data_IF_937089775808
#
_entry.id   IF_937089775808
#
_cell.length_a   1.000
_cell.length_b   1.000
_cell.length_c   1.000
_cell.angle_alpha   90.00
_cell.angle_beta   90.00
_cell.angle_gamma   90.00
#
_symmetry.space_group_name_H-M   'P 1'
#
loop_
_entity.id
_entity.type
_entity.pdbx_description
1 polymer ?
#
# COMPACT_ATOMS: atom_id res chain seq x y z
N UNK A 1 19.79 -17.63 13.88
CA UNK A 1 20.02 -16.14 13.75
C UNK A 1 20.51 -15.67 15.53
N UNK A 2 21.68 -15.48 15.27
CA UNK A 2 21.76 -14.04 16.61
C UNK A 2 21.11 -13.28 16.96
N UNK A 3 20.65 -12.76 17.76
CA UNK A 3 19.60 -11.57 18.16
C UNK A 3 20.26 -9.77 17.51
N UNK A 4 21.03 -10.00 16.75
CA UNK A 4 21.86 -8.96 16.13
C UNK A 4 21.13 -8.87 14.71
N UNK A 5 20.82 -10.10 14.34
CA UNK A 5 20.40 -10.04 13.01
C UNK A 5 19.33 -9.61 12.71
N UNK A 6 18.34 -10.53 14.23
CA UNK A 6 17.34 -10.43 14.43
C UNK A 6 16.44 -9.13 14.14
N UNK A 7 16.95 -7.91 15.11
CA UNK A 7 16.88 -6.61 15.48
C UNK A 7 16.90 -6.00 13.81
N UNK A 8 18.21 -6.17 13.33
CA UNK A 8 18.37 -5.68 11.95
C UNK A 8 17.35 -5.49 11.12
N UNK A 9 16.56 -6.97 11.17
CA UNK A 9 15.56 -7.39 10.03
C UNK A 9 14.41 -6.56 10.51
N UNK A 10 13.79 -6.72 11.98
CA UNK A 10 12.70 -6.03 12.90
C UNK A 10 13.48 -4.26 12.26
N UNK A 11 14.40 -3.94 12.16
CA UNK A 11 14.31 -2.26 11.68
C UNK A 11 14.02 -2.35 10.13
N UNK A 12 14.04 -2.97 9.75
CA UNK A 12 14.12 -2.86 8.09
C UNK A 12 12.98 -3.34 7.62
N UNK A 13 12.31 -4.35 8.18
CA UNK A 13 10.60 -4.43 8.03
C UNK A 13 10.22 -2.99 8.99
N UNK A 14 9.96 -2.75 9.36
CA UNK A 14 9.62 -1.33 10.17
C UNK A 14 10.10 -0.22 8.92
N UNK A 15 11.18 0.12 8.49
CA UNK A 15 11.52 1.28 7.41
C UNK A 15 10.41 0.59 5.94
N UNK A 16 10.37 -0.82 5.70
CA UNK A 16 9.54 -1.03 4.48
C UNK A 16 7.98 -0.40 5.00
N UNK A 17 7.46 -1.03 6.07
CA UNK A 17 6.12 -0.31 6.67
C UNK A 17 6.24 1.20 6.18
N UNK A 18 7.03 1.74 6.76
CA UNK A 18 6.88 3.40 6.60
C UNK A 18 7.31 3.72 5.42
N UNK A 19 7.73 3.30 4.76
CA UNK A 19 8.42 3.61 3.04
C UNK A 19 6.55 3.01 2.61
N UNK A 20 6.32 2.42 2.52
CA UNK A 20 4.88 1.46 1.95
C UNK A 20 3.92 2.44 2.04
N UNK A 21 3.73 3.07 3.54
CA UNK A 21 2.35 3.99 3.63
C UNK A 21 3.15 5.32 2.32
N UNK A 22 4.14 5.71 2.63
CA UNK A 22 4.31 6.81 1.31
C UNK A 22 4.40 6.49 0.39
N UNK A 23 4.75 5.28 -0.18
CA UNK A 23 4.42 5.15 -1.53
C UNK A 23 3.32 5.25 -1.73
N UNK A 24 2.10 4.08 -1.15
CA UNK A 24 0.98 3.95 -1.53
C UNK A 24 0.18 5.50 -1.48
N UNK A 25 0.67 6.26 -0.90
CA UNK A 25 -0.07 7.59 -0.79
C UNK A 25 0.22 8.57 -2.09
N UNK A 26 1.46 8.51 -2.36
CA UNK A 26 2.10 8.66 -3.46
C UNK A 26 1.39 8.35 -4.82
N UNK A 27 1.41 7.10 -5.19
CA UNK A 27 0.04 6.51 -6.34
C UNK A 27 -0.83 7.09 -5.75
N UNK A 28 -1.77 6.72 -4.76
CA UNK A 28 -2.73 7.39 -4.96
C UNK A 28 -3.15 9.17 -4.95
N UNK A 29 -2.11 9.55 -4.66
CA UNK A 29 -1.83 11.29 -5.22
C UNK A 29 -1.42 11.02 -6.78
N UNK A 30 -1.14 10.46 -7.83
CA UNK A 30 -0.80 10.48 -9.25
C UNK A 30 -2.03 9.92 -9.86
N UNK A 31 -2.81 8.88 -9.03
CA UNK A 31 -3.64 8.43 -10.00
C UNK A 31 -5.03 9.50 -9.59
N UNK A 32 -4.98 9.98 -8.83
CA UNK A 32 -6.29 11.36 -8.74
C UNK A 32 -7.72 10.56 -7.93
N UNK A 33 -8.65 10.92 -7.18
CA UNK A 33 -9.50 10.58 -6.97
C UNK A 33 -10.43 9.76 -8.24
N UNK A 34 -10.78 10.47 -9.40
CA UNK A 34 -11.64 10.27 -10.36
C UNK A 34 -11.22 8.91 -11.18
N UNK A 35 -9.89 8.73 -11.46
CA UNK A 35 -9.32 7.66 -12.13
C UNK A 35 -9.70 6.39 -10.66
N UNK A 36 -9.16 6.97 -9.62
CA UNK A 36 -9.32 5.44 -8.54
C UNK A 36 -10.92 5.31 -8.53
N UNK A 37 -11.86 6.23 -8.40
CA UNK A 37 -13.40 5.54 -8.39
C UNK A 37 -13.56 5.04 -10.00
N UNK A 38 -12.87 5.38 -11.23
CA UNK A 38 -13.06 4.51 -11.97
C UNK A 38 -12.90 3.40 -12.63
N UNK A 39 -11.11 2.67 -11.63
CA UNK A 39 -10.59 1.68 -11.49
C UNK A 39 -10.05 1.04 -10.92
N UNK A 40 -11.72 1.49 -9.25
CA UNK A 40 -11.08 0.48 -8.07
C UNK A 40 -12.80 0.63 -7.55
N UNK A 41 -13.26 -0.56 -7.11
CA UNK A 41 -14.63 -0.65 -6.29
C UNK A 41 -14.44 -0.69 -4.72
N UNK A 42 -14.79 0.64 -4.31
CA UNK A 42 -15.46 0.39 -3.07
C UNK A 42 -15.60 -0.28 -1.90
N UNK A 43 -15.13 -1.16 -0.99
CA UNK A 43 -16.12 -2.22 0.01
C UNK A 43 -16.29 -1.00 0.81
N UNK A 44 -18.00 -1.77 1.03
CA UNK A 44 -18.66 -1.20 2.02
C UNK A 44 -19.09 -0.24 2.00
N UNK A 45 -20.66 -0.41 2.88
CA UNK A 45 -21.70 0.86 2.89
C UNK A 45 -21.00 1.20 4.81
N UNK A 46 -20.67 3.05 4.37
CA UNK A 46 -19.94 3.47 5.19
C UNK A 46 -21.20 3.70 6.52
N UNK A 47 -21.07 2.86 7.46
CA UNK A 47 -21.88 3.67 9.02
C UNK A 47 -21.05 4.53 9.28
N UNK A 48 -21.88 5.77 10.32
CA UNK A 48 -21.04 6.64 11.06
C UNK A 48 -19.95 6.13 11.58
N UNK A 49 -20.04 4.78 12.50
CA UNK A 49 -18.51 4.57 13.26
C UNK A 49 -18.05 3.90 12.62
N UNK A 50 -18.31 3.78 10.77
CA UNK A 50 -16.61 2.81 10.11
C UNK A 50 -16.13 3.71 9.57
N UNK A 51 -16.50 5.04 9.41
CA UNK A 51 -15.54 5.63 8.46
C UNK A 51 -14.49 6.25 9.35
N UNK A 52 -13.36 5.71 8.41
CA UNK A 52 -12.05 6.17 8.33
C UNK A 52 -11.94 7.50 8.11
N UNK A 53 -11.17 7.74 8.56
CA UNK A 53 -10.11 9.30 8.39
C UNK A 53 -10.07 9.43 7.16
N UNK A 54 -10.05 10.58 6.49
CA UNK A 54 -9.16 11.20 5.41
C UNK A 54 -8.31 10.65 4.65
N UNK A 55 -7.23 10.69 5.59
CA UNK A 55 -5.98 10.23 4.94
C UNK A 55 -6.41 8.45 4.17
N UNK A 56 -6.92 7.63 5.44
CA UNK A 56 -7.31 6.13 5.22
C UNK A 56 -8.06 6.03 4.17
N UNK A 57 -9.17 6.84 4.20
CA UNK A 57 -9.59 6.50 2.46
C UNK A 57 -8.78 7.16 1.40
N UNK A 58 -8.06 7.98 1.35
CA UNK A 58 -7.66 8.66 0.38
C UNK A 58 -6.37 7.23 -0.34
N UNK A 59 -5.73 6.77 0.64
CA UNK A 59 -4.88 5.37 0.26
C UNK A 59 -5.55 3.81 0.35
N UNK A 60 -6.93 3.75 0.46
CA UNK A 60 -7.77 2.32 0.09
C UNK A 60 -8.31 2.66 -1.06
N UNK A 61 -7.68 1.47 -2.20
CA UNK A 61 -7.79 1.67 -3.49
C UNK A 61 -9.19 0.72 -3.08
N UNK A 62 -9.33 -0.19 -2.62
CA UNK A 62 -10.29 -1.01 -2.58
C UNK A 62 -10.17 -2.34 -3.82
N UNK A 63 -10.83 -2.98 -4.95
CA UNK A 63 -10.84 -3.94 -5.45
C UNK A 63 -10.76 -3.26 -6.73
N UNK A 64 -9.80 -3.99 -8.00
CA UNK A 64 -9.20 -3.67 -8.86
C UNK A 64 -10.81 -3.28 -10.12
N UNK A 65 -11.41 -2.85 -10.53
CA UNK A 65 -12.76 -3.22 -11.67
C UNK A 65 -12.16 -3.25 -13.28
N UNK A 66 -10.85 -2.46 -13.29
CA UNK A 66 -10.56 -2.25 -14.87
C UNK A 66 -8.92 -2.59 -14.99
N UNK A 67 -8.51 -2.83 -16.31
CA UNK A 67 -7.46 -3.50 -16.48
C UNK A 67 -6.05 -1.90 -15.73
N UNK A 68 -6.05 -0.93 -15.91
CA UNK A 68 -5.79 0.09 -15.51
C UNK A 68 -5.24 -0.25 -13.55
N UNK A 69 -6.70 -0.45 -13.10
CA UNK A 69 -6.82 -0.66 -11.83
C UNK A 69 -5.88 -1.89 -11.62
N UNK A 70 -6.11 -3.15 -12.17
CA UNK A 70 -5.48 -4.34 -12.33
C UNK A 70 -3.98 -3.85 -12.42
N UNK A 71 -3.37 -2.74 -13.31
CA UNK A 71 -2.11 -2.87 -13.39
C UNK A 71 -1.56 -1.78 -12.07
N UNK A 72 -2.02 -0.88 -11.17
CA UNK A 72 -1.93 0.05 -10.13
C UNK A 72 -1.54 -1.18 -9.27
N UNK A 73 -2.45 -1.94 -9.08
CA UNK A 73 -2.57 -3.25 -7.94
C UNK A 73 -1.33 -3.79 -8.00
N UNK A 74 -0.97 -4.62 -9.41
CA UNK A 74 0.46 -5.18 -9.47
C UNK A 74 1.55 -4.04 -9.31
N UNK A 75 1.43 -2.94 -9.71
CA UNK A 75 2.62 -1.74 -9.25
C UNK A 75 3.07 -1.77 -7.91
N UNK A 76 1.69 -1.23 -7.17
CA UNK A 76 1.86 -1.11 -5.96
C UNK A 76 1.96 -2.29 -4.72
N UNK A 77 1.42 -4.22 -4.78
CA UNK A 77 2.54 -4.82 -4.24
C UNK A 77 3.09 -5.65 -5.07
N UNK A 78 3.96 -5.48 -6.44
CA UNK A 78 5.06 -5.93 -6.76
C UNK A 78 6.49 -5.07 -6.70
N UNK A 79 5.88 -3.73 -5.87
CA UNK A 79 7.08 -2.86 -5.18
C UNK A 79 7.43 -3.22 -3.74
N UNK A 80 6.39 -3.16 -3.27
CA UNK A 80 6.04 -3.42 -1.30
C UNK A 80 6.63 -4.60 -1.22
N UNK A 81 6.47 -5.65 -2.25
CA UNK A 81 6.29 -6.78 -1.63
C UNK A 81 8.08 -7.21 -2.47
N UNK A 82 8.05 -7.44 -3.19
CA UNK A 82 9.50 -7.23 -4.13
C UNK A 82 10.79 -6.52 -3.69
N UNK A 83 10.56 -4.97 -3.34
CA UNK A 83 11.84 -4.53 -3.12
C UNK A 83 11.76 -4.32 -1.79
N UNK A 84 10.54 -4.77 -1.14
CA UNK A 84 10.71 -5.38 0.40
C UNK A 84 11.41 -6.54 1.08
N UNK A 85 11.42 -7.42 0.13
CA UNK A 85 11.64 -8.73 0.15
C UNK A 85 13.13 -8.98 0.33
N UNK A 86 13.72 -8.05 -1.07
CA UNK A 86 14.87 -7.41 -0.68
C UNK A 86 15.66 -7.15 0.12
N UNK A 87 15.13 -5.87 0.35
CA UNK A 87 15.12 -5.32 1.23
C UNK A 87 16.14 -5.72 2.74
N UNK A 88 14.76 -6.51 3.20
CA UNK A 88 14.83 -7.06 4.51
C UNK A 88 15.83 -7.90 4.58
N UNK A 89 15.87 -9.01 3.44
CA UNK A 89 17.08 -10.15 3.45
C UNK A 89 18.37 -10.04 2.50
N UNK A 90 18.31 -9.11 1.53
CA UNK A 90 19.47 -9.21 0.73
C UNK A 90 20.57 -8.05 1.09
N UNK A 91 20.22 -6.81 1.93
CA UNK A 91 20.99 -5.94 2.45
C UNK A 91 20.68 -6.04 3.67
#
# INVERSE_FOLDING_TARGET
MDPATNDEIGKRVFQVFIGAFFYIFLVAKLIGSENKANWFKRRGNYTFFNRRGIFGEYINFGYPKTWQGILVFIAIYGVIFGFGYWYVFFY
#
